data_IF_765600547997
#
_entry.id   IF_765600547997
#
_cell.length_a   1.000
_cell.length_b   1.000
_cell.length_c   1.000
_cell.angle_alpha   90.00
_cell.angle_beta   90.00
_cell.angle_gamma   90.00
#
_symmetry.space_group_name_H-M   'P 1'
#
loop_
_entity.id
_entity.type
_entity.pdbx_description
1 polymer ?
#
# COMPACT_ATOMS: atom_id res chain seq x y z
N UNK A 1 13.98 -1.51 5.73
CA UNK A 1 13.21 -0.58 7.17
C UNK A 1 12.42 -0.81 7.29
N UNK A 2 12.14 -1.37 8.33
CA UNK A 2 11.48 -2.01 9.24
C UNK A 2 10.57 -1.03 9.85
N UNK A 3 11.11 0.21 10.37
CA UNK A 3 10.21 0.90 11.27
C UNK A 3 9.47 1.88 10.17
N UNK A 4 9.51 1.55 9.00
CA UNK A 4 9.03 2.51 7.95
C UNK A 4 7.47 1.56 8.07
N UNK A 5 7.58 -0.18 8.57
CA UNK A 5 6.68 -0.43 8.21
C UNK A 5 5.98 -0.39 9.49
N UNK A 6 6.07 0.05 11.20
CA UNK A 6 5.81 0.37 12.13
C UNK A 6 5.01 1.68 11.89
N UNK A 7 5.70 2.44 11.93
CA UNK A 7 5.59 3.67 11.88
C UNK A 7 4.18 4.26 10.68
N UNK A 8 4.02 3.73 10.32
CA UNK A 8 3.27 3.48 9.37
C UNK A 8 2.11 3.68 9.84
N UNK A 9 1.59 2.87 10.65
CA UNK A 9 0.91 2.61 12.13
C UNK A 9 0.32 3.07 12.81
N UNK A 10 1.64 4.09 13.09
CA UNK A 10 1.68 4.83 13.87
C UNK A 10 1.10 6.54 13.54
N UNK A 11 2.04 6.27 12.46
CA UNK A 11 1.63 8.08 11.99
C UNK A 11 0.18 8.03 11.24
N UNK A 12 0.04 7.68 11.38
CA UNK A 12 -1.34 7.70 10.87
C UNK A 12 -2.72 7.46 11.58
N UNK A 13 -2.13 6.78 12.33
CA UNK A 13 -3.27 6.61 14.11
C UNK A 13 -3.64 8.11 14.86
N UNK A 14 -3.66 9.03 13.96
CA UNK A 14 -3.66 10.35 14.70
C UNK A 14 -5.00 9.97 15.04
N UNK A 15 -5.99 9.11 14.05
CA UNK A 15 -7.48 9.68 14.03
C UNK A 15 -7.83 8.18 13.33
N UNK A 16 -8.93 7.39 13.90
CA UNK A 16 -9.60 6.45 13.09
C UNK A 16 -9.40 6.16 11.43
N UNK A 17 -9.02 5.27 10.51
CA UNK A 17 -8.90 5.53 9.69
C UNK A 17 -10.00 4.97 9.04
N UNK A 18 -10.34 4.92 8.14
CA UNK A 18 -11.24 4.43 7.75
C UNK A 18 -10.58 3.96 6.56
N UNK A 19 -11.14 2.72 5.40
CA UNK A 19 -10.38 2.32 4.52
C UNK A 19 -10.68 3.36 3.49
N UNK A 20 -9.35 3.73 2.95
CA UNK A 20 -9.38 4.63 2.46
C UNK A 20 -8.52 4.06 1.06
N UNK A 21 -9.44 4.27 0.04
CA UNK A 21 -8.38 3.97 -1.28
C UNK A 21 -8.33 5.23 -1.57
N UNK A 22 -6.57 5.26 -1.71
CA UNK A 22 -6.25 6.62 -2.21
C UNK A 22 -6.04 6.67 -3.54
N UNK A 23 -5.81 5.41 -4.06
CA UNK A 23 -6.20 5.27 -5.53
C UNK A 23 -6.48 3.59 -5.86
N UNK A 24 -7.07 3.96 -7.05
CA UNK A 24 -7.18 2.05 -7.43
C UNK A 24 -6.12 1.78 -8.28
N UNK A 25 -5.90 0.22 -7.85
CA UNK A 25 -5.17 0.07 -8.13
C UNK A 25 -4.43 0.00 -9.44
N UNK A 26 -5.36 -0.16 -10.78
CA UNK A 26 -5.41 0.26 -12.17
C UNK A 26 -4.89 1.84 -12.11
N UNK A 27 -4.75 2.34 -11.71
CA UNK A 27 -3.93 3.36 -11.61
C UNK A 27 -2.47 3.59 -11.39
N UNK A 28 -1.98 2.68 -10.83
CA UNK A 28 -0.57 2.81 -10.32
C UNK A 28 -0.15 1.76 -11.45
N UNK A 29 -0.77 0.92 -12.39
CA UNK A 29 -0.44 -0.16 -12.97
C UNK A 29 0.16 0.69 -14.27
N UNK A 30 1.14 0.15 -14.98
CA UNK A 30 1.50 0.50 -16.41
C UNK A 30 2.29 -0.31 -17.08
N UNK A 31 2.02 -0.83 -17.96
CA UNK A 31 1.93 -1.67 -18.82
C UNK A 31 3.43 -1.59 -19.33
N UNK A 32 4.36 -2.67 -19.45
CA UNK A 32 5.77 -2.78 -19.53
C UNK A 32 6.04 -3.19 -21.03
N UNK A 33 6.49 -2.11 -21.92
CA UNK A 33 7.42 -2.53 -23.14
C UNK A 33 8.25 -3.38 -23.41
N UNK A 34 8.92 -4.29 -22.53
CA UNK A 34 9.36 -5.58 -22.67
C UNK A 34 8.77 -6.65 -22.20
N UNK A 35 7.50 -6.48 -21.67
CA UNK A 35 6.57 -7.83 -21.71
C UNK A 35 6.65 -8.33 -20.09
N UNK A 36 7.10 -7.99 -19.08
CA UNK A 36 7.28 -8.52 -18.12
C UNK A 36 6.08 -8.14 -17.30
N UNK A 37 5.02 -7.50 -17.79
CA UNK A 37 3.76 -7.50 -17.00
C UNK A 37 3.73 -5.60 -16.84
N UNK A 38 3.17 -5.59 -15.89
CA UNK A 38 2.91 -3.64 -15.31
C UNK A 38 3.88 -3.09 -14.81
N UNK A 39 4.22 -2.36 -14.86
CA UNK A 39 5.13 -1.87 -13.89
C UNK A 39 4.40 -0.82 -12.64
N UNK A 40 4.73 -0.94 -11.48
CA UNK A 40 4.09 -0.31 -10.57
C UNK A 40 4.68 0.84 -9.91
N UNK A 41 3.98 1.89 -10.45
CA UNK A 41 4.45 3.24 -9.97
C UNK A 41 3.88 3.53 -9.09
N UNK A 42 4.21 4.53 -8.33
CA UNK A 42 4.43 5.24 -6.82
C UNK A 42 3.07 5.87 -7.34
N UNK A 43 1.89 5.90 -6.28
CA UNK A 43 0.49 6.64 -6.13
C UNK A 43 0.39 8.00 -6.08
N UNK A 44 1.86 8.69 -5.43
CA UNK A 44 2.00 9.97 -5.22
C UNK A 44 2.34 10.93 -6.49
N UNK A 45 3.39 10.33 -7.08
CA UNK A 45 4.46 11.15 -8.19
C UNK A 45 4.86 10.17 -9.40
N UNK A 46 3.49 9.00 -9.82
CA UNK A 46 3.91 8.32 -10.36
C UNK A 46 5.50 7.48 -11.08
N UNK A 47 6.29 8.28 -10.18
CA UNK A 47 7.78 7.23 -10.51
C UNK A 47 8.15 5.94 -10.47
N UNK A 48 8.76 5.16 -11.69
CA UNK A 48 8.91 4.07 -12.06
C UNK A 48 9.48 3.20 -10.77
N UNK A 49 10.85 3.43 -10.12
CA UNK A 49 11.28 2.52 -9.54
C UNK A 49 10.66 2.31 -7.82
N UNK A 50 10.49 1.33 -7.45
CA UNK A 50 10.17 0.84 -5.88
C UNK A 50 10.84 -0.08 -5.42
N UNK A 51 10.70 -0.55 -4.29
CA UNK A 51 11.28 -2.00 -3.34
C UNK A 51 10.11 -2.71 -2.56
N UNK A 52 10.04 -3.73 -2.91
CA UNK A 52 8.79 -3.83 -1.97
C UNK A 52 9.53 -4.50 -0.45
N UNK A 53 9.08 -4.18 0.92
CA UNK A 53 9.34 -4.26 2.05
C UNK A 53 8.53 -5.71 2.49
N UNK A 54 8.92 -5.80 3.57
CA UNK A 54 8.52 -7.01 4.30
C UNK A 54 7.03 -7.22 3.96
N UNK A 55 6.46 -8.30 3.98
CA UNK A 55 5.28 -8.44 3.48
C UNK A 55 4.40 -8.89 5.03
N UNK A 56 3.09 -8.06 4.91
CA UNK A 56 2.74 -8.96 6.14
C UNK A 56 1.07 -9.13 6.21
N UNK A 57 0.47 -10.16 6.72
CA UNK A 57 -0.65 -11.04 6.83
C UNK A 57 -1.51 -9.88 8.11
N UNK A 58 -2.11 -9.13 8.01
CA UNK A 58 -2.88 -8.51 9.62
C UNK A 58 -4.40 -8.66 9.17
N UNK A 59 -4.98 -7.95 10.25
CA UNK A 59 -6.38 -8.23 10.29
C UNK A 59 -6.66 -6.88 10.71
N UNK A 60 -7.70 -6.62 10.83
CA UNK A 60 -8.70 -5.11 11.00
C UNK A 60 -7.92 -4.59 12.43
N UNK A 61 -8.10 -5.52 13.47
CA UNK A 61 -7.45 -4.92 14.52
C UNK A 61 -6.08 -4.24 14.55
N UNK A 62 -5.19 -4.98 13.78
CA UNK A 62 -3.80 -4.48 13.30
C UNK A 62 -3.83 -3.94 12.49
N UNK A 63 -4.58 -3.47 11.50
CA UNK A 63 -4.08 -2.46 10.05
C UNK A 63 -5.76 -1.90 9.99
N UNK A 64 -5.51 -0.54 10.38
CA UNK A 64 -6.48 -0.17 10.27
C UNK A 64 -7.38 0.56 8.77
N UNK A 65 -6.55 0.47 8.05
CA UNK A 65 -6.74 1.08 6.93
C UNK A 65 -7.95 -0.47 6.34
N UNK A 66 -8.31 -1.57 6.83
CA UNK A 66 -9.00 -2.94 6.34
C UNK A 66 -9.66 -2.74 7.65
N UNK A 67 -10.99 -2.67 6.58
CA UNK A 67 -12.45 -2.87 7.94
C UNK A 67 -13.00 -4.18 7.72
N UNK A 68 -12.94 -5.04 6.63
CA UNK A 68 -12.99 -6.17 6.46
C UNK A 68 -12.65 -7.19 7.39
N UNK A 69 -13.54 -8.25 7.33
CA UNK A 69 -13.34 -9.10 8.12
C UNK A 69 -12.14 -9.91 8.46
N UNK A 70 -12.15 -10.77 7.26
CA UNK A 70 -10.96 -11.54 6.73
C UNK A 70 -9.65 -10.67 7.25
N UNK A 71 -8.44 -11.27 6.86
CA UNK A 71 -7.06 -10.90 6.51
C UNK A 71 -6.74 -9.87 5.41
N UNK A 72 -5.63 -9.50 5.67
CA UNK A 72 -5.38 -8.32 4.62
C UNK A 72 -3.89 -8.85 4.48
N UNK A 73 -3.56 -8.81 3.47
CA UNK A 73 -2.11 -9.26 2.83
C UNK A 73 -1.64 -7.66 2.39
N UNK A 74 -0.58 -7.32 3.26
CA UNK A 74 0.24 -5.92 2.86
C UNK A 74 1.08 -6.10 2.18
N UNK A 75 1.52 -5.38 1.30
CA UNK A 75 2.65 -5.34 0.57
C UNK A 75 3.34 -4.03 0.71
N UNK A 76 4.45 -3.67 1.12
CA UNK A 76 4.68 -2.14 1.79
C UNK A 76 5.90 -2.05 0.75
N UNK A 77 5.90 -0.91 0.11
CA UNK A 77 6.23 -0.70 -1.15
C UNK A 77 7.25 1.03 -0.34
N UNK A 78 8.35 1.31 -0.93
CA UNK A 78 9.15 2.53 -0.83
C UNK A 78 9.71 2.93 -2.24
N UNK A 79 9.14 4.02 -2.70
CA UNK A 79 9.71 4.63 -4.01
C UNK A 79 10.74 4.87 -3.57
N UNK A 80 11.76 5.04 -4.64
CA UNK A 80 12.88 5.57 -5.09
C UNK A 80 13.11 6.81 -4.72
N UNK A 81 11.56 7.59 -4.84
CA UNK A 81 11.30 8.64 -4.82
C UNK A 81 10.92 9.43 -3.20
N UNK A 82 11.11 8.48 -2.57
CA UNK A 82 11.16 9.23 -1.47
C UNK A 82 9.37 8.59 -0.61
N UNK A 83 8.72 8.40 -1.32
CA UNK A 83 7.18 8.12 -1.37
C UNK A 83 7.46 6.33 -0.43
N UNK A 84 6.12 6.21 0.27
CA UNK A 84 5.91 5.10 0.94
C UNK A 84 4.59 4.59 0.56
N UNK A 85 4.25 3.61 0.15
CA UNK A 85 2.59 3.26 0.28
C UNK A 85 2.61 1.47 0.35
N UNK A 86 1.29 1.04 0.36
CA UNK A 86 1.17 -0.13 0.55
C UNK A 86 -0.17 -0.96 -0.55
N UNK A 87 0.09 -1.47 -0.89
CA UNK A 87 -0.50 -2.65 -2.04
C UNK A 87 -1.43 -3.61 -1.31
N UNK A 88 -2.41 -3.54 -0.69
CA UNK A 88 -3.18 -4.62 -0.08
C UNK A 88 -4.02 -5.19 -0.72
N UNK A 89 -4.87 -6.63 -0.18
CA UNK A 89 -5.64 -7.46 -0.44
C UNK A 89 -6.55 -7.78 0.55
N UNK A 90 -7.08 -7.75 0.62
CA UNK A 90 -8.47 -7.96 1.58
C UNK A 90 -9.27 -8.51 1.35
N UNK A 91 -9.27 -9.61 2.25
CA UNK A 91 -10.73 -10.40 2.01
C UNK A 91 -11.92 -10.23 3.01
N UNK A 92 -13.05 -10.12 2.30
CA UNK A 92 -14.20 -9.75 3.14
C UNK A 92 -15.63 -10.66 2.38
N UNK A 93 -15.69 -11.49 3.02
CA UNK A 93 -17.38 -12.15 2.71
C UNK A 93 -16.93 -13.25 1.64
N UNK A 94 -16.05 -13.63 1.25
CA UNK A 94 -15.84 -14.29 0.05
C UNK A 94 -15.53 -13.30 -0.97
N UNK A 95 -15.19 -12.46 -1.18
CA UNK A 95 -14.27 -11.06 -2.24
C UNK A 95 -13.20 -11.14 -1.29
N UNK A 96 -11.96 -10.67 -2.48
CA UNK A 96 -11.20 -10.24 -2.33
C UNK A 96 -11.32 -8.83 -2.83
N UNK A 97 -10.51 -7.94 -2.13
CA UNK A 97 -10.01 -6.59 -2.56
C UNK A 97 -8.68 -6.05 -2.76
N UNK A 98 -8.87 -5.64 -3.70
CA UNK A 98 -7.28 -4.85 -4.10
C UNK A 98 -7.61 -3.13 -3.46
N UNK A 99 -6.41 -2.87 -3.45
CA UNK A 99 -6.07 -0.92 -2.38
C UNK A 99 -5.34 0.14 -2.29
N UNK A 100 -4.86 0.37 -2.21
CA UNK A 100 -4.06 1.46 -1.68
C UNK A 100 -3.98 2.05 -0.95
N UNK A 101 -2.70 1.60 0.37
CA UNK A 101 -3.23 2.79 1.12
C UNK A 101 -1.31 3.58 1.19
N UNK A 102 -1.79 4.99 1.09
CA UNK A 102 -0.79 5.88 1.03
C UNK A 102 -0.19 6.20 2.68
N UNK A 103 1.56 6.10 2.69
CA UNK A 103 1.86 5.93 4.06
C UNK A 103 2.52 7.13 4.11
N UNK A 104 3.10 7.05 3.08
CA UNK A 104 4.25 8.86 3.42
C UNK A 104 4.59 9.41 1.77
N UNK A 105 2.88 10.58 1.74
CA UNK A 105 3.05 11.42 0.89
C UNK A 105 3.80 12.29 0.73
N UNK A 106 5.00 13.07 1.46
CA UNK A 106 6.21 13.68 1.67
C UNK A 106 7.28 12.51 1.36
N UNK A 107 7.92 13.12 0.32
CA UNK A 107 8.97 12.51 -0.32
C UNK A 107 9.92 12.83 0.87
N UNK A 108 11.12 11.68 1.19
CA UNK A 108 11.83 11.62 2.21
C UNK A 108 13.24 11.71 1.20
N UNK A 109 14.10 12.48 1.53
CA UNK A 109 15.36 12.51 0.32
C UNK A 109 16.69 12.33 1.88
#
# INVERSE_FOLDING_TARGET
MREVLVMRTVDMDTEPRKAVIDSPLSEILCGDPNGFGDIIKCPVCNFDYSHIQEIEDLNSDSYKAWPGRGSCIVIPFEGECGHAWNVCIGHHKGQNFAFIDIVRRAARL
#
